data_IF_660579237992
#
_entry.id   IF_660579237992
#
_cell.length_a   1.000
_cell.length_b   1.000
_cell.length_c   1.000
_cell.angle_alpha   90.00
_cell.angle_beta   90.00
_cell.angle_gamma   90.00
#
_symmetry.space_group_name_H-M   'P 1'
#
loop_
_entity.id
_entity.type
_entity.pdbx_description
1 polymer ?
#
# COMPACT_ATOMS: atom_id res chain seq x y z
N UNK A 1 -1.16 14.53 6.19
CA UNK A 1 -1.17 15.01 5.41
C UNK A 1 -0.18 14.34 4.45
N UNK A 2 -0.87 13.88 3.29
CA UNK A 2 -0.30 12.70 2.24
C UNK A 2 -0.16 11.67 3.20
N UNK A 3 -1.61 10.55 2.58
CA UNK A 3 -1.27 9.46 2.40
C UNK A 3 -2.30 8.42 2.83
N UNK A 4 -3.83 9.39 1.81
CA UNK A 4 -4.71 8.24 1.61
C UNK A 4 -4.90 8.45 0.02
N UNK A 5 -3.90 8.67 -0.65
CA UNK A 5 -3.25 8.82 -2.14
C UNK A 5 -3.24 7.92 -2.77
N UNK A 6 -1.86 7.14 -2.56
CA UNK A 6 -1.67 5.93 -2.44
C UNK A 6 -2.48 4.89 -2.92
N UNK A 7 -3.04 4.87 -1.55
CA UNK A 7 -3.84 3.15 -1.45
C UNK A 7 -5.34 3.41 -2.31
N UNK A 8 -5.49 4.69 -3.28
CA UNK A 8 -6.75 4.80 -3.65
C UNK A 8 -6.98 4.77 -4.71
N UNK A 9 -5.48 5.61 -5.34
CA UNK A 9 -4.51 5.51 -6.70
C UNK A 9 -4.71 3.76 -6.97
N UNK A 10 -4.48 3.25 -5.50
CA UNK A 10 -3.98 1.57 -5.63
C UNK A 10 -5.16 1.03 -5.75
N UNK A 11 -6.31 1.23 -5.27
CA UNK A 11 -8.06 0.84 -5.50
C UNK A 11 -8.01 0.50 -6.84
N UNK A 12 -7.88 2.09 -7.57
CA UNK A 12 -7.98 2.27 -9.16
C UNK A 12 -7.00 1.62 -10.06
N UNK A 13 -5.66 1.30 -9.57
CA UNK A 13 -4.97 0.40 -9.95
C UNK A 13 -4.63 -1.03 -8.94
N UNK A 14 -5.52 -1.62 -8.67
CA UNK A 14 -5.28 -2.79 -8.22
C UNK A 14 -6.92 -4.10 -8.95
N UNK A 15 -7.22 -3.40 -9.93
CA UNK A 15 -7.00 -3.69 -11.24
C UNK A 15 -5.81 -3.79 -11.38
N UNK A 16 -4.63 -3.64 -10.77
CA UNK A 16 -3.57 -4.15 -10.82
C UNK A 16 -3.42 -5.41 -10.08
N UNK A 17 -2.24 -6.45 -10.53
CA UNK A 17 -2.17 -7.34 -9.82
C UNK A 17 -1.19 -7.40 -8.47
N UNK A 18 -1.87 -8.27 -7.40
CA UNK A 18 -0.80 -8.72 -6.55
C UNK A 18 0.85 -7.99 -5.61
N UNK A 19 0.31 -7.66 -5.00
CA UNK A 19 1.67 -7.62 -3.99
C UNK A 19 2.28 -6.34 -3.47
N UNK A 20 1.45 -5.40 -2.86
CA UNK A 20 2.26 -4.46 -2.07
C UNK A 20 2.79 -4.38 -0.72
N UNK A 21 2.93 -5.68 -0.60
CA UNK A 21 3.65 -6.07 0.76
C UNK A 21 4.78 -6.30 0.25
N UNK A 22 6.03 -6.23 0.25
CA UNK A 22 7.29 -7.39 0.36
C UNK A 22 7.23 -8.63 0.88
N UNK A 23 6.28 -9.56 -0.09
CA UNK A 23 6.43 -11.36 0.31
C UNK A 23 8.11 -11.30 0.87
N UNK A 24 8.60 -11.06 1.75
CA UNK A 24 9.67 -11.51 2.24
C UNK A 24 9.30 -13.39 2.31
N UNK A 25 11.14 -13.60 1.75
CA UNK A 25 11.31 -15.01 2.28
C UNK A 25 11.39 -15.40 3.14
N UNK A 26 10.64 -16.95 3.43
CA UNK A 26 10.89 -17.76 4.70
C UNK A 26 12.09 -17.88 5.22
N UNK A 27 13.11 -17.65 5.12
CA UNK A 27 14.40 -17.38 5.40
C UNK A 27 14.63 -15.69 6.08
N UNK A 28 13.78 -14.72 5.44
CA UNK A 28 13.52 -13.27 6.06
C UNK A 28 12.67 -13.26 7.00
N UNK A 29 11.54 -13.91 7.14
CA UNK A 29 10.29 -14.38 7.87
C UNK A 29 11.00 -14.91 9.07
N UNK A 30 11.68 -15.63 9.18
CA UNK A 30 11.92 -16.68 10.06
C UNK A 30 12.98 -15.68 11.49
N UNK A 31 13.90 -14.57 10.18
CA UNK A 31 14.78 -13.37 11.14
C UNK A 31 13.77 -12.56 12.19
N UNK A 32 12.73 -12.33 10.81
CA UNK A 32 11.61 -11.22 11.55
C UNK A 32 11.12 -11.86 12.72
N UNK A 33 10.55 -12.96 12.93
CA UNK A 33 10.06 -13.36 13.98
C UNK A 33 10.90 -13.56 14.92
N UNK A 34 12.29 -13.83 14.83
CA UNK A 34 13.42 -14.37 16.04
C UNK A 34 13.47 -12.55 16.77
N UNK A 35 13.66 -11.91 16.01
CA UNK A 35 13.76 -10.33 16.25
C UNK A 35 12.83 -10.29 17.02
N UNK A 36 11.30 -10.31 16.33
CA UNK A 36 10.28 -10.12 17.43
C UNK A 36 10.03 -10.12 18.80
N UNK A 37 9.92 -12.06 19.03
CA UNK A 37 10.16 -12.30 19.96
C UNK A 37 10.78 -12.34 20.87
N UNK A 38 12.12 -11.96 20.27
CA UNK A 38 13.37 -11.81 21.46
C UNK A 38 13.02 -10.07 22.22
N UNK A 39 12.55 -9.41 21.40
CA UNK A 39 12.25 -7.84 21.44
C UNK A 39 10.80 -7.83 22.07
N UNK A 40 9.56 -8.60 22.09
CA UNK A 40 8.22 -8.87 23.16
C UNK A 40 8.88 -9.47 24.45
N UNK A 41 10.23 -10.19 24.40
CA UNK A 41 10.68 -10.42 26.11
C UNK A 41 11.69 -9.68 26.36
N UNK A 42 12.38 -8.86 25.79
CA UNK A 42 13.37 -7.76 26.30
C UNK A 42 12.88 -6.49 26.91
N UNK A 43 11.42 -6.33 26.57
CA UNK A 43 10.37 -5.05 26.78
C UNK A 43 9.20 -5.16 27.22
N UNK A 44 8.65 -6.43 27.40
CA UNK A 44 7.36 -7.18 28.17
C UNK A 44 6.38 -6.04 27.30
N UNK A 45 6.37 -5.62 26.42
CA UNK A 45 5.29 -4.90 25.30
C UNK A 45 4.32 -6.11 25.29
N UNK A 46 2.60 -5.56 25.14
CA UNK A 46 1.54 -6.60 25.21
C UNK A 46 1.33 -6.59 23.35
N UNK A 47 1.32 -8.02 22.90
CA UNK A 47 1.24 -8.10 21.46
C UNK A 47 0.15 -7.55 21.24
N UNK A 48 -1.44 -7.60 21.88
CA UNK A 48 -2.48 -6.72 20.86
C UNK A 48 -2.01 -4.97 20.91
N UNK A 49 -0.99 -4.72 21.97
CA UNK A 49 -0.62 -3.06 21.41
C UNK A 49 0.18 -3.10 20.19
N UNK A 50 0.73 -4.01 19.94
CA UNK A 50 1.86 -4.32 18.57
C UNK A 50 0.81 -4.05 17.75
N UNK A 51 0.29 -5.17 17.54
CA UNK A 51 -1.33 -5.59 16.31
C UNK A 51 -1.72 -3.99 16.19
N UNK A 52 -2.28 -3.55 17.17
CA UNK A 52 -3.07 -1.72 17.19
C UNK A 52 -2.49 -1.23 16.12
N UNK A 53 -0.74 -1.25 16.46
CA UNK A 53 -0.50 -0.37 15.46
C UNK A 53 -0.33 -0.31 14.32
N UNK A 54 -0.41 -1.31 13.40
CA UNK A 54 -0.69 -2.01 12.11
C UNK A 54 -2.39 -1.58 12.25
N UNK A 55 -3.08 -1.50 12.80
CA UNK A 55 -4.17 -0.94 12.89
C UNK A 55 -4.38 0.99 12.91
N UNK A 56 -3.22 1.78 13.40
CA UNK A 56 -3.06 3.01 13.79
C UNK A 56 -3.26 3.37 15.02
N UNK A 57 -3.68 2.60 15.75
CA UNK A 57 -3.80 2.35 17.07
C UNK A 57 -2.26 2.76 17.79
N UNK A 58 -1.72 3.57 18.11
CA UNK A 58 -0.17 4.13 18.11
C UNK A 58 -0.92 4.30 20.02
N UNK A 59 -0.82 3.23 20.77
CA UNK A 59 -0.59 3.64 22.55
C UNK A 59 0.32 3.92 23.12
N UNK A 60 0.23 5.05 23.99
CA UNK A 60 1.52 5.59 24.43
C UNK A 60 2.20 5.13 26.05
N UNK A 61 2.70 3.96 25.57
CA UNK A 61 2.99 2.89 26.23
C UNK A 61 4.77 3.06 25.94
N UNK A 62 5.24 3.04 27.33
CA UNK A 62 6.90 2.53 27.44
C UNK A 62 7.44 1.88 26.98
N UNK A 63 6.68 0.78 26.80
CA UNK A 63 7.19 -0.80 26.66
C UNK A 63 6.83 -1.10 25.06
N UNK A 64 5.94 -0.85 24.31
CA UNK A 64 5.67 -0.64 23.22
C UNK A 64 6.36 0.83 22.41
N UNK A 65 6.70 1.59 22.80
CA UNK A 65 7.82 2.47 22.53
C UNK A 65 9.45 1.67 22.21
N UNK A 66 9.59 1.11 23.61
CA UNK A 66 10.71 0.55 23.08
C UNK A 66 10.95 -0.65 22.88
N UNK A 67 9.95 -1.29 22.27
CA UNK A 67 9.79 -2.95 21.40
C UNK A 67 10.48 -1.98 20.10
N UNK A 68 9.41 -0.79 19.23
CA UNK A 68 10.08 -0.52 18.28
C UNK A 68 11.49 -0.01 18.34
N UNK A 69 12.32 0.37 19.18
CA UNK A 69 14.06 0.91 19.45
C UNK A 69 14.40 -0.64 19.20
N UNK A 70 13.95 -1.68 19.99
CA UNK A 70 14.70 -2.90 20.52
C UNK A 70 14.80 -3.59 18.69
N UNK A 71 13.77 -3.43 17.97
CA UNK A 71 13.60 -3.95 16.31
C UNK A 71 14.60 -3.43 15.48
N UNK A 72 14.77 -2.35 15.37
CA UNK A 72 16.00 -1.23 15.02
C UNK A 72 17.12 -1.72 15.58
N UNK A 73 17.37 -1.67 16.79
CA UNK A 73 18.54 -2.37 16.95
C UNK A 73 18.86 -3.71 17.20
N UNK A 74 18.09 -5.01 16.98
CA UNK A 74 18.43 -6.15 16.80
C UNK A 74 18.30 -6.10 15.11
N UNK A 75 17.99 -5.61 14.18
CA UNK A 75 18.33 -5.33 12.95
C UNK A 75 19.10 -5.06 12.55
N UNK A 76 20.11 -4.12 13.38
CA UNK A 76 21.30 -3.48 13.28
C UNK A 76 21.35 -2.21 12.79
N UNK A 77 20.15 -1.72 12.25
CA UNK A 77 20.11 -0.34 11.98
C UNK A 77 19.89 1.07 12.65
N UNK A 78 20.74 0.80 13.58
CA UNK A 78 21.19 1.88 14.55
C UNK A 78 22.71 1.68 14.76
N UNK A 79 23.12 3.21 14.55
CA UNK A 79 24.56 3.06 14.76
C UNK A 79 24.36 4.29 16.20
N UNK A 80 25.21 3.58 17.56
CA UNK A 80 24.91 4.47 18.57
C UNK A 80 23.64 4.59 19.00
N UNK A 81 23.26 6.09 18.65
CA UNK A 81 21.94 6.35 18.85
C UNK A 81 20.99 6.99 17.68
N UNK A 82 21.78 6.66 16.51
CA UNK A 82 21.51 7.51 15.10
C UNK A 82 20.98 5.94 14.29
N UNK A 83 19.43 5.96 13.88
CA UNK A 83 18.64 5.08 12.79
C UNK A 83 19.87 5.24 11.34
N UNK A 84 20.24 4.15 11.27
CA UNK A 84 20.60 4.23 9.59
C UNK A 84 19.70 4.41 8.67
N UNK A 85 18.55 5.24 8.68
CA UNK A 85 17.54 5.28 7.52
C UNK A 85 18.24 4.89 6.16
N UNK A 86 19.06 5.04 5.39
CA UNK A 86 19.97 4.44 4.01
C UNK A 86 19.77 3.02 4.04
N UNK A 87 20.45 2.32 5.06
CA UNK A 87 20.64 1.20 5.24
C UNK A 87 19.03 0.32 5.47
N UNK A 88 18.21 0.56 6.16
CA UNK A 88 16.74 0.79 6.19
C UNK A 88 16.01 0.73 4.90
N UNK A 89 16.19 1.45 3.81
CA UNK A 89 15.51 1.60 2.25
C UNK A 89 16.25 0.53 1.27
N UNK A 90 17.61 0.85 2.08
CA UNK A 90 18.36 -0.15 0.90
C UNK A 90 17.92 -1.79 1.11
N UNK A 91 17.09 -2.28 2.14
CA UNK A 91 16.86 -3.39 3.16
C UNK A 91 15.39 -3.69 1.98
N UNK A 92 14.94 -2.57 1.70
CA UNK A 92 13.52 -2.72 0.62
C UNK A 92 13.68 -3.10 -1.20
N UNK A 93 12.65 -4.14 -1.06
CA UNK A 93 12.57 -4.33 -2.50
C UNK A 93 13.24 -3.47 -3.52
N UNK A 94 13.26 -3.31 -4.73
CA UNK A 94 14.05 -1.93 -5.12
C UNK A 94 12.48 -1.29 -5.71
N UNK A 95 11.63 -1.69 -6.12
CA UNK A 95 10.60 -1.30 -7.00
C UNK A 95 9.35 -0.24 -5.32
N UNK A 96 10.45 -0.36 -4.38
CA UNK A 96 9.31 0.01 -2.96
C UNK A 96 10.95 1.09 -2.60
N UNK A 97 11.79 1.36 -3.07
CA UNK A 97 12.76 1.61 -2.41
C UNK A 97 12.21 3.47 -2.42
N UNK A 98 11.89 4.13 -3.47
CA UNK A 98 11.35 5.32 -3.66
C UNK A 98 10.02 5.48 -2.84
N UNK A 99 9.59 4.87 -2.10
CA UNK A 99 8.18 4.79 -1.43
C UNK A 99 8.35 5.20 -0.35
N UNK A 100 9.36 4.10 0.21
CA UNK A 100 9.78 4.37 1.51
C UNK A 100 11.02 5.19 1.92
N UNK A 101 11.77 5.81 1.26
CA UNK A 101 12.44 6.78 1.46
C UNK A 101 11.94 8.03 0.89
N UNK A 102 10.50 8.10 0.69
CA UNK A 102 9.91 9.37 0.93
C UNK A 102 9.08 9.52 1.68
N UNK A 103 8.42 8.60 2.88
CA UNK A 103 7.78 8.04 3.51
C UNK A 103 8.46 8.38 4.69
N UNK A 104 9.84 7.71 5.04
CA UNK A 104 11.25 7.88 6.15
C UNK A 104 11.38 9.35 6.13
N UNK A 105 11.85 9.74 5.11
CA UNK A 105 12.23 11.45 4.86
C UNK A 105 11.46 12.53 5.58
N UNK A 106 10.23 11.62 5.32
CA UNK A 106 9.51 12.95 5.77
C UNK A 106 9.02 12.78 7.25
N UNK A 107 9.32 12.20 8.43
CA UNK A 107 9.61 11.63 9.35
C UNK A 107 10.84 11.67 10.23
N UNK A 108 11.86 11.79 9.19
CA UNK A 108 13.44 11.76 10.16
C UNK A 108 13.74 12.93 10.89
N UNK A 109 12.97 13.91 10.89
CA UNK A 109 13.11 15.63 11.68
C UNK A 109 12.61 14.77 13.21
N UNK A 110 11.34 13.66 13.29
CA UNK A 110 10.88 13.47 14.77
C UNK A 110 12.22 12.66 15.59
N UNK A 111 13.49 12.51 15.08
CA UNK A 111 14.54 11.80 15.53
C UNK A 111 15.29 12.57 15.96
N UNK A 112 14.96 13.06 16.93
CA UNK A 112 15.79 14.73 17.63
C UNK A 112 16.32 13.89 18.81
N UNK A 113 17.51 14.58 19.14
CA UNK A 113 18.32 13.61 20.59
C UNK A 113 18.07 14.07 22.32
N UNK A 114 17.07 15.02 21.84
CA UNK A 114 16.51 15.46 23.15
C UNK A 114 15.08 14.75 23.83
N UNK A 115 14.78 13.63 22.37
CA UNK A 115 14.13 12.84 23.05
C UNK A 115 14.78 11.73 22.79
N UNK A 116 13.92 10.63 24.42
CA UNK A 116 14.31 8.86 24.27
C UNK A 116 14.31 8.00 23.11
N UNK A 117 15.38 7.29 23.27
CA UNK A 117 15.54 6.42 21.42
C UNK A 117 14.50 5.76 21.83
N UNK A 118 13.74 5.14 22.76
CA UNK A 118 12.39 4.64 22.45
C UNK A 118 10.96 6.21 22.18
N UNK A 119 11.17 6.87 22.63
CA UNK A 119 10.26 7.96 21.82
C UNK A 119 10.88 8.33 20.49
N UNK A 120 11.71 8.33 20.34
CA UNK A 120 12.35 8.55 18.71
C UNK A 120 11.60 7.61 18.00
N UNK A 121 12.09 6.20 18.07
CA UNK A 121 11.78 5.18 17.62
C UNK A 121 9.78 5.41 17.35
N UNK A 122 9.51 5.39 18.11
CA UNK A 122 7.85 5.70 18.30
C UNK A 122 7.40 6.44 17.42
N UNK A 123 8.13 8.37 18.14
CA UNK A 123 7.08 9.16 16.65
C UNK A 123 7.62 8.86 15.59
N UNK A 124 8.47 8.86 14.90
CA UNK A 124 9.18 8.09 13.60
C UNK A 124 8.02 7.02 12.83
N UNK A 125 8.34 5.88 13.45
CA UNK A 125 7.02 4.96 12.96
C UNK A 125 5.56 5.58 12.75
N UNK A 126 4.82 6.57 14.08
CA UNK A 126 3.59 6.33 14.02
C UNK A 126 3.44 7.73 12.88
N UNK A 127 4.17 8.52 12.66
CA UNK A 127 4.62 9.74 11.42
C UNK A 127 4.83 8.65 10.45
N UNK A 128 5.44 7.74 10.11
CA UNK A 128 5.55 7.12 8.83
C UNK A 128 3.81 5.91 8.68
N UNK A 129 3.45 6.11 9.39
CA UNK A 129 2.20 5.21 9.39
C UNK A 129 1.37 6.55 8.83
N UNK A 130 1.27 7.65 9.52
CA UNK A 130 0.59 8.50 9.09
C UNK A 130 0.31 9.06 8.01
N UNK A 131 2.15 8.75 7.43
CA UNK A 131 3.26 9.20 5.90
C UNK A 131 2.50 7.75 4.75
N UNK A 132 2.14 7.00 5.02
CA UNK A 132 2.09 5.66 4.42
C UNK A 132 1.28 4.62 4.91
N UNK A 133 -0.44 4.74 5.36
CA UNK A 133 -1.03 3.38 6.06
C UNK A 133 -0.85 2.22 5.24
N UNK A 134 -1.01 2.48 3.95
CA UNK A 134 -1.57 1.24 3.17
C UNK A 134 -0.17 0.40 3.22
N UNK A 135 1.01 0.95 3.33
CA UNK A 135 2.50 -0.20 3.92
C UNK A 135 1.69 -0.98 4.92
N UNK A 136 1.16 -0.40 5.68
CA UNK A 136 0.72 -1.06 6.93
C UNK A 136 -0.90 -1.75 7.04
N UNK A 137 -1.52 -1.52 6.65
CA UNK A 137 -3.32 -1.82 6.91
C UNK A 137 -3.38 -3.30 6.08
N UNK A 138 -3.43 -4.26 7.03
CA UNK A 138 -3.69 -5.59 7.00
C UNK A 138 -4.79 -6.00 6.67
N UNK A 139 -6.06 -5.26 6.77
CA UNK A 139 -7.08 -5.22 6.75
C UNK A 139 -7.62 -4.52 5.23
N UNK A 140 -6.99 -3.27 4.79
CA UNK A 140 -7.58 -3.08 3.08
C UNK A 140 -6.76 -3.81 2.03
N UNK A 141 -5.21 -5.01 3.08
CA UNK A 141 -4.48 -5.77 1.96
C UNK A 141 -5.71 -6.79 1.66
N UNK A 142 -5.89 -7.52 2.86
CA UNK A 142 -6.82 -9.03 2.73
C UNK A 142 -7.70 -8.61 1.87
N UNK A 143 -8.80 -7.66 1.46
CA UNK A 143 -9.48 -7.24 0.70
C UNK A 143 -9.06 -7.08 -0.55
N UNK A 144 -8.06 -6.48 -0.34
CA UNK A 144 -7.00 -6.51 -2.15
C UNK A 144 -6.68 -8.04 -2.31
N UNK A 145 -6.22 -8.52 -1.65
CA UNK A 145 -5.33 -10.32 -1.95
C UNK A 145 -7.09 -11.14 -2.04
N UNK A 146 -8.02 -11.04 -1.55
CA UNK A 146 -9.46 -11.61 -2.21
C UNK A 146 -9.38 -11.11 -3.36
N UNK A 147 -10.37 -9.90 -3.41
CA UNK A 147 -11.24 -9.92 -4.74
C UNK A 147 -9.90 -10.04 -5.83
N UNK A 148 -8.21 -10.06 -5.86
CA UNK A 148 -7.44 -10.18 -7.18
C UNK A 148 -7.38 -11.38 -7.32
N UNK A 149 -7.32 -12.13 -6.17
CA UNK A 149 -7.30 -13.67 -5.95
C UNK A 149 -8.50 -14.33 -7.01
N UNK A 150 -9.87 -13.97 -6.46
CA UNK A 150 -10.97 -14.56 -6.96
C UNK A 150 -11.01 -13.88 -8.41
N UNK A 151 -10.81 -12.76 -9.03
CA UNK A 151 -10.57 -12.11 -10.11
C UNK A 151 -9.89 -12.86 -11.11
N UNK A 152 -8.82 -13.21 -10.39
CA UNK A 152 -7.78 -14.25 -11.63
C UNK A 152 -8.58 -15.60 -11.46
N UNK A 153 -8.95 -16.29 -10.68
CA UNK A 153 -9.85 -17.66 -10.68
C UNK A 153 -10.48 -17.38 -11.86
N UNK A 154 -11.69 -16.39 -11.63
CA UNK A 154 -12.92 -15.93 -12.50
C UNK A 154 -12.43 -15.89 -13.80
N UNK A 155 -11.21 -15.28 -14.18
CA UNK A 155 -11.02 -14.76 -15.42
C UNK A 155 -9.83 -15.55 -16.27
N UNK A 156 -8.84 -16.06 -15.13
CA UNK A 156 -7.53 -16.40 -15.83
C UNK A 156 -6.63 -15.56 -16.51
N UNK A 157 -6.41 -14.61 -16.39
CA UNK A 157 -5.56 -13.68 -16.78
C UNK A 157 -3.87 -13.94 -15.65
N UNK A 158 -3.32 -14.22 -16.73
CA UNK A 158 -2.08 -13.72 -16.25
C UNK A 158 -1.53 -12.81 -15.42
N UNK A 159 -0.81 -13.44 -14.40
CA UNK A 159 -0.13 -12.56 -13.10
C UNK A 159 0.73 -11.20 -13.83
N UNK A 160 1.39 -12.02 -14.80
CA UNK A 160 2.61 -11.31 -15.32
C UNK A 160 1.95 -9.62 -16.12
N UNK A 161 0.72 -10.35 -16.88
CA UNK A 161 0.09 -9.05 -17.74
C UNK A 161 -0.58 -7.94 -17.08
N UNK A 162 -0.92 -8.55 -15.81
CA UNK A 162 -1.49 -7.44 -14.81
C UNK A 162 -0.68 -6.69 -14.07
N UNK A 163 0.60 -7.18 -13.97
CA UNK A 163 1.74 -6.78 -13.26
C UNK A 163 2.47 -5.77 -14.42
N UNK A 164 2.27 -5.96 -15.74
CA UNK A 164 2.43 -5.02 -16.33
C UNK A 164 2.01 -3.69 -16.54
N UNK A 165 0.68 -3.85 -16.08
CA UNK A 165 -0.23 -2.32 -16.24
C UNK A 165 0.06 -1.74 -15.20
N UNK A 166 1.08 -2.22 -14.26
CA UNK A 166 1.47 -0.89 -13.36
C UNK A 166 2.49 -0.27 -14.36
N UNK A 167 3.35 -0.83 -15.40
CA UNK A 167 4.70 -0.05 -15.90
C UNK A 167 4.18 0.78 -17.27
N UNK A 168 2.82 0.60 -17.25
CA UNK A 168 2.67 1.19 -18.63
C UNK A 168 2.14 0.44 -19.65
N UNK A 169 2.54 -1.04 -19.53
CA UNK A 169 2.23 -2.59 -20.51
C UNK A 169 1.12 -2.89 -20.57
N UNK A 170 -0.01 -2.29 -21.63
CA UNK A 170 -0.95 -2.91 -21.86
C UNK A 170 -1.45 -3.81 -22.62
N UNK A 171 -1.20 -5.38 -22.64
CA UNK A 171 -1.64 -5.94 -23.53
C UNK A 171 -2.80 -6.39 -23.72
N UNK A 172 -3.04 -6.46 -25.03
CA UNK A 172 -4.39 -6.41 -25.60
C UNK A 172 -4.75 -8.09 -25.50
N UNK A 173 -5.30 -8.55 -24.05
CA UNK A 173 -5.66 -9.94 -23.45
C UNK A 173 -7.06 -10.01 -22.95
N UNK A 174 -8.07 -11.18 -23.56
CA UNK A 174 -9.37 -11.13 -22.99
C UNK A 174 -9.41 -11.26 -21.76
N UNK A 175 -8.98 -11.73 -21.29
CA UNK A 175 -8.78 -12.38 -19.83
C UNK A 175 -8.52 -11.17 -18.78
N UNK A 176 -7.21 -10.39 -19.25
CA UNK A 176 -6.55 -9.20 -18.55
C UNK A 176 -7.63 -7.93 -18.38
N UNK A 177 -8.61 -7.81 -19.73
CA UNK A 177 -9.99 -6.73 -19.53
C UNK A 177 -10.63 -7.31 -18.60
N UNK A 178 -11.05 -8.48 -18.69
CA UNK A 178 -11.86 -8.57 -17.97
C UNK A 178 -11.69 -9.00 -16.47
N UNK A 179 -10.51 -8.93 -15.73
CA UNK A 179 -10.00 -8.90 -14.73
C UNK A 179 -10.23 -7.70 -14.01
N UNK A 180 -9.82 -6.59 -14.73
CA UNK A 180 -9.99 -4.75 -14.74
C UNK A 180 -11.52 -4.85 -14.72
N UNK A 181 -12.15 -5.32 -14.95
CA UNK A 181 -13.55 -5.38 -14.95
C UNK A 181 -14.37 -6.09 -13.52
N UNK A 182 -13.72 -7.16 -13.42
CA UNK A 182 -14.07 -7.83 -12.25
C UNK A 182 -13.61 -7.05 -11.17
N UNK A 183 -12.27 -6.78 -11.12
CA UNK A 183 -12.23 -6.05 -9.90
C UNK A 183 -12.85 -4.46 -9.54
N UNK A 184 -13.24 -3.98 -10.37
CA UNK A 184 -14.54 -3.05 -10.31
C UNK A 184 -15.77 -3.17 -9.56
N UNK A 185 -15.99 -4.93 -10.47
CA UNK A 185 -17.65 -5.53 -9.79
C UNK A 185 -17.72 -5.81 -8.60
N UNK A 186 -16.16 -6.79 -7.99
CA UNK A 186 -16.17 -7.27 -6.68
C UNK A 186 -15.88 -6.16 -5.92
N UNK A 187 -15.44 -4.59 -6.12
CA UNK A 187 -15.44 -3.82 -5.17
C UNK A 187 -16.75 -2.91 -5.10
N UNK A 188 -17.87 -3.52 -5.27
CA UNK A 188 -19.44 -3.04 -5.37
C UNK A 188 -19.31 -1.65 -6.11
N UNK A 189 -18.21 -0.98 -7.47
CA UNK A 189 -17.86 -0.03 -8.10
C UNK A 189 -18.69 0.01 -9.23
N UNK A 190 -19.43 -1.07 -9.90
CA UNK A 190 -20.22 -1.23 -10.70
C UNK A 190 -21.59 -1.88 -10.59
N UNK A 191 -22.77 -0.93 -10.74
CA UNK A 191 -23.79 -0.72 -10.90
C UNK A 191 -24.80 -0.72 -12.18
N UNK A 192 -25.93 -1.46 -12.83
CA UNK A 192 -26.49 -1.54 -13.71
C UNK A 192 -25.50 -1.28 -15.47
N UNK A 193 -24.46 -1.77 -15.04
CA UNK A 193 -23.72 -2.09 -15.96
C UNK A 193 -22.50 -0.88 -16.17
N UNK A 194 -22.74 -0.19 -15.33
CA UNK A 194 -21.63 1.48 -15.49
C UNK A 194 -20.63 1.63 -14.01
N UNK A 195 -20.06 2.03 -14.47
CA UNK A 195 -18.79 2.11 -13.36
C UNK A 195 -19.53 3.74 -12.26
N UNK A 196 -19.65 3.39 -11.33
CA UNK A 196 -19.80 4.18 -10.31
C UNK A 196 -18.53 5.50 -10.22
N UNK A 197 -18.56 6.28 -10.84
CA UNK A 197 -17.19 7.17 -10.45
C UNK A 197 -17.23 8.31 -9.53
N UNK A 198 -18.21 8.47 -8.95
CA UNK A 198 -18.94 9.34 -8.04
C UNK A 198 -18.89 8.64 -6.79
N UNK A 199 -19.24 7.21 -6.43
CA UNK A 199 -18.42 6.44 -5.41
C UNK A 199 -16.99 6.11 -4.91
N UNK A 200 -16.71 6.20 -6.41
CA UNK A 200 -14.98 5.75 -6.82
C UNK A 200 -14.54 7.20 -6.12
N UNK A 201 -14.69 8.43 -6.69
CA UNK A 201 -14.09 9.60 -6.09
C UNK A 201 -14.49 10.05 -4.59
N UNK A 202 -15.55 9.70 -3.81
CA UNK A 202 -15.98 9.83 -2.75
C UNK A 202 -15.47 8.65 -2.04
N UNK A 203 -14.53 7.28 -1.95
CA UNK A 203 -14.03 6.90 -1.52
C UNK A 203 -12.52 7.55 -1.36
N UNK A 204 -12.40 8.30 -2.09
CA UNK A 204 -11.17 9.25 -2.40
C UNK A 204 -10.79 10.53 -1.24
N UNK A 205 -9.26 10.79 -0.43
CA UNK A 205 -9.47 11.55 -0.05
C UNK A 205 -9.73 12.96 -0.47
N UNK A 206 -10.62 13.83 0.37
CA UNK A 206 -10.77 15.27 0.30
C UNK A 206 -10.21 15.88 -1.10
N UNK A 207 -8.43 15.91 -0.32
CA UNK A 207 -7.43 17.24 -1.01
C UNK A 207 -7.32 16.25 -2.21
N UNK A 208 -7.84 15.19 -3.09
CA UNK A 208 -7.36 14.49 -4.15
C UNK A 208 -8.39 15.01 -5.36
N UNK A 209 -9.86 14.51 -4.17
CA UNK A 209 -11.34 14.12 -5.54
C UNK A 209 -10.97 15.07 -6.61
N UNK A 210 -10.61 16.42 -6.28
CA UNK A 210 -10.25 17.32 -7.77
C UNK A 210 -9.38 16.82 -9.11
N UNK A 211 -8.51 16.31 -8.42
CA UNK A 211 -7.14 15.92 -9.33
C UNK A 211 -8.06 14.12 -9.94
N UNK A 212 -8.89 13.82 -9.29
CA UNK A 212 -8.96 12.49 -9.88
C UNK A 212 -10.00 12.49 -10.46
N UNK A 213 -11.19 13.25 -9.67
CA UNK A 213 -12.05 13.43 -10.62
C UNK A 213 -11.77 13.68 -12.30
N UNK A 214 -11.00 15.06 -12.26
CA UNK A 214 -10.67 15.48 -13.70
C UNK A 214 -9.66 14.55 -14.13
N UNK A 215 -9.20 13.66 -13.69
CA UNK A 215 -8.48 12.78 -14.64
C UNK A 215 -10.06 11.48 -15.15
N UNK A 216 -10.28 10.76 -13.75
CA UNK A 216 -11.13 9.47 -14.36
C UNK A 216 -12.15 10.05 -15.25
N UNK A 217 -12.82 11.61 -15.16
CA UNK A 217 -13.92 12.05 -16.25
C UNK A 217 -13.71 12.13 -17.59
N UNK A 218 -12.37 12.42 -17.63
CA UNK A 218 -11.42 12.51 -19.07
C UNK A 218 -11.46 11.14 -19.70
N UNK A 219 -11.53 10.12 -18.85
CA UNK A 219 -11.69 8.69 -19.60
C UNK A 219 -12.81 8.02 -19.44
N UNK A 220 -13.50 8.46 -18.62
CA UNK A 220 -15.18 7.56 -18.49
C UNK A 220 -16.03 7.29 -19.73
N UNK A 221 -15.65 7.95 -20.70
CA UNK A 221 -16.99 7.71 -21.88
C UNK A 221 -16.38 6.60 -22.37
N UNK A 222 -14.84 6.12 -22.38
CA UNK A 222 -14.34 4.72 -22.69
C UNK A 222 -15.06 3.72 -22.13
N UNK A 223 -15.60 3.70 -21.39
CA UNK A 223 -16.65 2.78 -20.46
C UNK A 223 -17.67 3.03 -20.63
N UNK A 224 -18.42 2.88 -22.41
CA UNK A 224 -19.92 2.82 -23.16
C UNK A 224 -20.40 1.69 -23.22
N UNK A 225 -21.63 1.23 -23.24
CA UNK A 225 -22.35 -0.15 -23.52
C UNK A 225 -22.14 -0.12 -24.78
N UNK A 226 -21.31 0.67 -25.84
CA UNK A 226 -21.02 0.62 -27.29
C UNK A 226 -19.97 -0.56 -26.99
N UNK A 227 -19.20 -0.69 -26.30
CA UNK A 227 -18.04 -1.52 -26.25
C UNK A 227 -18.86 -3.19 -25.11
N UNK A 228 -17.74 -4.33 -25.58
CA UNK A 228 -17.85 -5.05 -24.07
C UNK A 228 -17.39 -4.39 -22.55
N UNK A 229 -17.92 -4.25 -21.69
CA UNK A 229 -17.60 -4.29 -20.45
C UNK A 229 -16.05 -4.25 -20.25
N UNK A 230 -15.79 -5.33 -20.78
CA UNK A 230 -13.89 -5.52 -20.30
C UNK A 230 -13.25 -4.60 -21.19
N UNK A 231 -13.72 -4.57 -22.39
CA UNK A 231 -13.12 -3.59 -23.64
C UNK A 231 -13.07 -1.96 -22.80
N UNK A 232 -14.06 -1.83 -22.33
CA UNK A 232 -14.59 -0.34 -22.11
C UNK A 232 -13.51 -0.14 -20.67
N UNK A 233 -13.78 -0.95 -20.17
CA UNK A 233 -12.81 -0.70 -18.61
C UNK A 233 -11.46 -0.41 -19.00
N UNK A 234 -11.32 -1.52 -19.34
CA UNK A 234 -9.63 -1.39 -19.89
C UNK A 234 -9.23 -0.20 -20.80
N UNK A 235 -9.81 0.09 -21.97
CA UNK A 235 -9.69 0.84 -22.59
C UNK A 235 -9.68 2.60 -21.43
N UNK A 236 -10.74 2.56 -20.59
CA UNK A 236 -10.26 3.75 -19.87
C UNK A 236 -9.76 3.95 -19.07
N UNK A 237 -8.89 2.74 -18.48
CA UNK A 237 -7.72 2.31 -17.47
C UNK A 237 -6.45 3.10 -18.04
N UNK A 238 -5.88 2.39 -19.48
CA UNK A 238 -5.24 2.76 -19.98
C UNK A 238 -5.36 4.43 -20.46
N UNK A 239 -6.31 4.89 -20.71
CA UNK A 239 -5.77 6.30 -20.89
C UNK A 239 -6.26 7.14 -19.64
N UNK A 240 -6.48 6.68 -18.37
CA UNK A 240 -5.98 7.09 -16.58
C UNK A 240 -4.44 7.45 -16.63
N UNK A 241 -3.82 5.92 -17.20
CA UNK A 241 -2.38 6.03 -16.82
C UNK A 241 -1.45 6.69 -18.00
N UNK A 242 -1.95 7.10 -18.94
CA UNK A 242 -1.41 7.95 -20.20
C UNK A 242 -1.50 9.32 -19.61
N UNK A 243 -2.81 9.74 -18.63
CA UNK A 243 -2.87 11.34 -18.25
C UNK A 243 -2.29 11.65 -17.65
N UNK A 244 -1.98 10.46 -16.52
CA UNK A 244 -1.29 10.32 -14.84
C UNK A 244 -0.42 9.42 -14.96
N UNK A 245 0.94 9.00 -15.03
CA UNK A 245 1.71 7.56 -14.73
C UNK A 245 2.15 7.51 -13.30
N UNK A 246 2.16 8.80 -12.31
CA UNK A 246 2.51 9.06 -11.23
C UNK A 246 1.54 9.28 -10.32
#
# INVERSE_FOLDING_TARGET
>A
MFSTLPVLLLLLATARCGKDRPVFSEEIQEIIDTIHNECVEKTGTAEEDIQNCEKGIFKEDENLKCYMYCILEEASLVEGDVVDYDMMISLMPDELQDRTRTMLYACKHLNKPENTRCQRAFDVHKCTYEKDPDVFSDEVQEIIDTIHNECVEKTGAAEEDIQNCEKGIFKEDENLKCYMLCVLEESGLVEDGQVDYDMLISLMPDALQDRIRTQLYACKHLNSPDKTMCQGTFDAHKCNYEKDPD
#
